data_IF_904422345862
#
_entry.id   IF_904422345862
#
_cell.length_a   1.000
_cell.length_b   1.000
_cell.length_c   1.000
_cell.angle_alpha   90.00
_cell.angle_beta   90.00
_cell.angle_gamma   90.00
#
_symmetry.space_group_name_H-M   'P 1'
#
loop_
_entity.id
_entity.type
_entity.pdbx_description
1 polymer ?
#
# COMPACT_ATOMS: atom_id res chain seq x y z
N UNK A 1 4.67 21.52 11.35
CA UNK A 1 5.21 21.54 12.15
C UNK A 1 4.62 21.95 13.70
N UNK A 2 4.63 23.13 13.67
CA UNK A 2 4.29 24.14 14.88
C UNK A 2 3.37 23.04 15.61
N UNK A 3 2.60 22.91 15.35
CA UNK A 3 1.43 21.46 15.95
C UNK A 3 1.90 20.29 16.20
N UNK A 4 3.27 19.82 15.63
CA UNK A 4 3.80 18.49 16.03
C UNK A 4 4.82 18.48 16.94
N UNK A 5 5.33 19.08 16.95
CA UNK A 5 7.33 19.40 17.23
C UNK A 5 7.23 18.88 18.57
N UNK A 6 6.25 19.73 19.47
CA UNK A 6 6.69 19.28 21.14
C UNK A 6 6.56 17.59 21.17
N UNK A 7 5.41 16.67 20.22
CA UNK A 7 5.30 15.43 20.17
C UNK A 7 6.48 14.48 19.22
N UNK A 8 6.89 14.94 18.32
CA UNK A 8 7.81 14.32 16.88
C UNK A 8 8.87 14.67 17.53
N UNK A 9 9.97 15.35 18.44
CA UNK A 9 11.01 15.82 19.18
C UNK A 9 11.31 14.22 19.82
N UNK A 10 10.67 14.24 21.26
CA UNK A 10 11.02 13.18 21.80
C UNK A 10 10.84 11.87 21.45
N UNK A 11 10.19 11.12 20.06
CA UNK A 11 9.75 10.43 19.48
C UNK A 11 11.37 10.14 18.98
N UNK A 12 11.74 11.26 17.98
CA UNK A 12 12.97 10.50 17.22
C UNK A 12 14.31 10.84 18.63
N UNK A 13 14.22 11.95 19.33
CA UNK A 13 15.45 12.10 20.48
C UNK A 13 14.90 10.16 21.48
N UNK A 14 14.37 9.68 21.62
CA UNK A 14 14.06 8.28 22.15
C UNK A 14 14.79 7.02 21.08
N UNK A 15 14.42 7.53 20.24
CA UNK A 15 14.88 6.45 18.83
C UNK A 15 16.37 6.83 18.75
N UNK A 16 16.79 7.97 18.98
CA UNK A 16 18.61 8.17 18.21
C UNK A 16 18.78 7.94 19.61
N UNK A 17 18.23 8.08 20.99
CA UNK A 17 19.18 7.37 22.28
C UNK A 17 19.09 5.70 22.21
N UNK A 18 17.94 4.73 22.05
CA UNK A 18 17.80 3.93 22.19
C UNK A 18 18.89 2.98 20.78
N UNK A 19 19.50 3.84 19.65
CA UNK A 19 20.26 3.50 18.68
C UNK A 19 19.40 2.07 17.95
N UNK A 20 18.30 1.75 18.06
CA UNK A 20 17.71 0.76 17.10
C UNK A 20 16.74 1.68 15.74
N UNK A 21 17.71 1.65 15.07
CA UNK A 21 17.48 2.71 13.63
C UNK A 21 16.23 1.50 12.86
N UNK A 22 16.07 0.27 12.76
CA UNK A 22 15.74 -0.67 12.03
C UNK A 22 15.31 -1.91 12.57
N UNK A 23 14.12 -1.95 12.48
CA UNK A 23 13.33 -3.25 12.83
C UNK A 23 13.15 -3.42 14.48
N UNK A 24 13.10 -2.12 14.59
CA UNK A 24 12.30 -1.73 15.82
C UNK A 24 10.85 -1.66 16.45
N UNK A 25 10.76 -2.01 17.96
CA UNK A 25 9.49 -1.79 18.35
C UNK A 25 8.23 -0.62 17.50
N UNK A 26 8.58 0.45 16.99
CA UNK A 26 8.16 1.47 16.76
C UNK A 26 7.60 0.95 15.21
N UNK A 27 7.96 -0.05 14.39
CA UNK A 27 7.61 -0.66 13.21
C UNK A 27 6.70 -1.56 13.90
N UNK A 28 6.81 -2.19 14.70
CA UNK A 28 5.74 -3.50 14.90
C UNK A 28 4.50 -3.04 15.63
N UNK A 29 4.81 -1.78 16.82
CA UNK A 29 3.56 -0.84 16.86
C UNK A 29 3.14 -0.11 15.73
N UNK A 30 3.60 0.28 14.71
CA UNK A 30 2.89 1.03 13.61
C UNK A 30 2.03 -0.18 12.57
N UNK A 31 2.68 -0.91 12.56
CA UNK A 31 2.23 -2.19 11.97
C UNK A 31 0.78 -2.82 12.70
N UNK A 32 0.60 -2.51 13.72
CA UNK A 32 -0.34 -3.30 14.79
C UNK A 32 -1.54 -2.19 14.73
N UNK A 33 -0.84 -1.21 14.89
CA UNK A 33 -1.83 0.01 14.69
C UNK A 33 -2.79 0.00 13.50
N UNK A 34 -2.30 0.12 12.49
CA UNK A 34 -2.58 0.16 11.33
C UNK A 34 -3.11 -0.72 10.92
N UNK A 35 -2.90 -1.73 11.16
CA UNK A 35 -3.91 -3.28 11.07
C UNK A 35 -5.24 -2.73 11.52
N UNK A 36 -5.29 -2.20 12.46
CA UNK A 36 -6.54 -2.01 13.54
C UNK A 36 -7.44 -1.23 12.80
N UNK A 37 -6.60 -0.17 12.29
CA UNK A 37 -6.69 1.09 11.39
C UNK A 37 -7.96 0.95 10.35
N UNK A 38 -6.63 0.20 9.54
CA UNK A 38 -7.11 -0.50 8.29
C UNK A 38 -8.39 -1.55 7.96
N UNK A 39 -8.73 -2.22 9.62
CA UNK A 39 -9.67 -3.38 9.25
C UNK A 39 -9.11 -4.34 8.41
N UNK A 40 -7.66 -4.50 8.59
CA UNK A 40 -7.23 -5.91 7.90
C UNK A 40 -6.32 -6.99 9.09
N UNK A 41 -5.81 -7.97 8.82
CA UNK A 41 -5.31 -9.01 9.24
C UNK A 41 -3.72 -8.62 9.65
N UNK A 42 -3.45 -7.91 8.89
CA UNK A 42 -1.60 -7.72 8.79
C UNK A 42 -1.53 -6.61 7.83
N UNK A 43 -0.44 -5.57 8.55
CA UNK A 43 0.33 -4.62 7.84
C UNK A 43 1.62 -5.10 7.80
N UNK A 44 2.49 -4.68 6.64
CA UNK A 44 3.55 -4.76 6.47
C UNK A 44 4.15 -3.33 6.13
N UNK A 45 5.08 -2.63 7.00
CA UNK A 45 5.69 -1.48 6.99
C UNK A 45 7.11 -1.78 5.68
N UNK A 46 6.93 -0.56 4.57
CA UNK A 46 8.23 -0.93 3.88
C UNK A 46 8.53 0.52 3.72
N UNK A 47 9.55 1.08 2.82
CA UNK A 47 10.40 2.00 2.56
C UNK A 47 9.71 2.99 1.77
N UNK A 48 8.80 3.03 0.83
CA UNK A 48 8.30 3.41 -0.35
C UNK A 48 6.74 2.54 -0.17
N UNK A 49 5.54 3.87 -1.14
CA UNK A 49 4.90 2.98 -1.80
C UNK A 49 4.80 2.35 -3.07
N UNK A 50 5.83 2.95 -3.75
CA UNK A 50 6.16 2.12 -5.14
C UNK A 50 6.88 0.53 -4.35
N UNK A 51 7.86 0.21 -3.34
CA UNK A 51 7.76 -0.36 -3.27
C UNK A 51 6.83 -2.11 -2.55
N UNK A 52 5.94 -0.89 -2.10
CA UNK A 52 4.56 -1.09 -1.49
C UNK A 52 3.53 -2.38 -2.82
N UNK A 53 3.97 -1.31 -3.53
CA UNK A 53 2.67 -2.24 -5.44
C UNK A 53 4.02 -2.33 -5.55
N UNK A 54 5.15 -2.94 -5.49
CA UNK A 54 6.16 -3.99 -6.37
C UNK A 54 5.83 -5.16 -5.55
N UNK A 55 6.38 -5.23 -4.48
CA UNK A 55 6.05 -6.11 -3.06
C UNK A 55 4.71 -6.62 -3.03
N UNK A 56 3.40 -5.84 -3.62
CA UNK A 56 2.14 -6.73 -3.21
C UNK A 56 1.80 -7.39 -5.10
N UNK A 57 2.41 -6.74 -5.61
CA UNK A 57 2.62 -7.76 -6.83
C UNK A 57 2.99 -9.10 -7.25
N UNK A 58 4.20 -8.69 -6.46
CA UNK A 58 5.07 -10.14 -6.61
C UNK A 58 4.59 -11.32 -5.45
N UNK A 59 3.69 -10.46 -4.57
CA UNK A 59 3.22 -11.30 -3.60
C UNK A 59 2.05 -12.41 -4.29
N UNK A 60 1.55 -11.39 -4.94
CA UNK A 60 0.02 -12.10 -5.29
C UNK A 60 0.65 -13.49 -6.74
N UNK A 61 1.59 -13.50 -6.99
CA UNK A 61 2.55 -14.17 -7.78
C UNK A 61 2.56 -13.62 -9.79
N UNK A 62 2.41 -12.58 -9.32
CA UNK A 62 2.62 -11.35 -10.55
C UNK A 62 4.34 -11.38 -10.96
N UNK A 63 4.72 -11.83 -12.38
CA UNK A 63 5.76 -11.83 -12.83
C UNK A 63 6.65 -11.64 -14.32
N UNK A 64 7.45 -12.08 -14.70
CA UNK A 64 8.19 -11.97 -15.80
C UNK A 64 7.03 -12.45 -17.01
N UNK A 65 6.29 -11.76 -17.85
CA UNK A 65 5.67 -12.13 -19.23
C UNK A 65 4.39 -11.89 -18.54
N UNK A 66 3.94 -11.31 -17.59
CA UNK A 66 2.25 -11.57 -17.06
C UNK A 66 1.44 -9.96 -17.50
N UNK A 67 0.57 -9.82 -17.01
CA UNK A 67 0.15 -9.02 -17.71
C UNK A 67 -0.77 -8.25 -16.21
N UNK A 68 -1.04 -7.41 -16.38
CA UNK A 68 -1.43 -6.76 -14.90
C UNK A 68 -2.27 -5.34 -15.63
N UNK A 69 -3.44 -5.22 -15.35
CA UNK A 69 -4.77 -4.58 -15.86
C UNK A 69 -4.76 -3.41 -14.71
N UNK A 70 -4.64 -1.95 -15.16
CA UNK A 70 -4.45 -1.01 -14.44
C UNK A 70 -5.46 0.12 -15.12
N UNK A 71 -5.40 1.54 -14.70
CA UNK A 71 -6.05 2.98 -15.63
C UNK A 71 -4.56 3.23 -16.23
N UNK A 72 -4.53 4.17 -17.13
CA UNK A 72 -3.69 4.92 -17.50
C UNK A 72 -3.34 6.04 -16.70
N UNK A 73 -4.59 6.73 -16.01
CA UNK A 73 -4.73 7.87 -15.36
C UNK A 73 -4.35 7.45 -13.56
N UNK A 74 -2.62 7.79 -13.89
CA UNK A 74 -2.37 7.58 -11.90
C UNK A 74 -1.04 8.04 -11.88
N UNK A 75 -0.39 8.42 -11.11
CA UNK A 75 1.10 8.63 -11.43
C UNK A 75 1.37 7.53 -11.35
N UNK A 76 2.91 7.52 -11.81
CA UNK A 76 3.62 6.87 -12.51
C UNK A 76 4.28 5.66 -11.87
N UNK A 77 4.41 5.61 -10.44
CA UNK A 77 4.46 4.31 -10.05
C UNK A 77 3.62 3.18 -9.81
N UNK A 78 2.48 3.88 -10.06
CA UNK A 78 1.38 2.22 -10.66
C UNK A 78 1.82 1.47 -12.18
N UNK A 79 2.09 2.18 -12.42
CA UNK A 79 2.54 1.69 -14.02
C UNK A 79 4.03 1.02 -13.81
N UNK A 80 4.87 1.67 -13.43
CA UNK A 80 6.62 1.77 -12.89
C UNK A 80 6.47 0.03 -12.31
N UNK A 81 5.93 0.15 -11.20
CA UNK A 81 5.86 -1.05 -10.38
C UNK A 81 5.64 -2.17 -11.25
N UNK A 82 4.74 -2.56 -12.01
CA UNK A 82 4.53 -3.19 -13.09
C UNK A 82 5.47 -3.52 -14.08
N UNK A 83 6.11 -2.91 -14.44
CA UNK A 83 7.71 -3.11 -15.46
C UNK A 83 8.48 -3.34 -14.87
N UNK A 84 8.64 -2.60 -13.59
CA UNK A 84 9.60 -3.32 -12.72
C UNK A 84 10.00 -4.38 -13.00
N UNK A 85 8.75 -5.48 -12.56
CA UNK A 85 8.35 -6.75 -11.71
C UNK A 85 9.34 -7.80 -13.47
N UNK A 86 9.55 -7.06 -14.62
CA UNK A 86 9.27 -7.29 -15.61
C UNK A 86 7.66 -7.89 -16.40
N UNK A 87 6.55 -7.34 -15.77
CA UNK A 87 5.16 -7.76 -16.08
C UNK A 87 4.75 -6.61 -17.15
N UNK A 88 3.50 -7.16 -17.59
CA UNK A 88 3.25 -5.97 -18.70
C UNK A 88 1.86 -4.96 -18.45
N UNK A 89 2.02 -3.64 -18.17
CA UNK A 89 0.53 -2.93 -18.09
C UNK A 89 -0.44 -3.26 -18.89
N UNK A 90 -1.78 -3.66 -18.61
CA UNK A 90 -2.85 -3.53 -20.00
C UNK A 90 -3.95 -2.11 -19.46
N UNK A 91 -3.54 -1.01 -20.15
CA UNK A 91 -4.45 -0.14 -19.69
C UNK A 91 -5.87 -0.39 -19.73
N UNK A 92 -7.04 -0.05 -18.99
CA UNK A 92 -8.25 0.19 -19.02
C UNK A 92 -8.55 1.56 -18.82
N UNK A 93 -9.41 2.46 -19.45
CA UNK A 93 -9.96 3.61 -19.60
C UNK A 93 -10.60 3.99 -18.64
N UNK A 94 -11.11 5.23 -18.03
CA UNK A 94 -11.55 5.73 -16.60
C UNK A 94 -12.44 6.20 -16.97
N UNK A 95 -13.65 6.12 -15.98
CA UNK A 95 -14.71 6.85 -16.16
C UNK A 95 -14.33 8.66 -15.97
N UNK A 96 -15.72 9.05 -16.06
CA UNK A 96 -16.11 10.58 -15.94
C UNK A 96 -15.18 11.05 -14.32
N UNK A 97 -15.27 10.14 -13.29
CA UNK A 97 -14.74 10.17 -11.65
C UNK A 97 -13.27 10.20 -12.16
N UNK A 98 -12.64 9.78 -13.29
CA UNK A 98 -11.06 9.77 -13.24
C UNK A 98 -10.59 8.03 -12.79
N UNK A 99 -11.52 7.46 -11.88
CA UNK A 99 -10.72 5.95 -11.37
C UNK A 99 -11.54 4.81 -12.99
N UNK A 100 -10.84 3.90 -13.14
CA UNK A 100 -10.54 2.82 -13.56
C UNK A 100 -12.36 2.46 -14.12
N UNK A 101 -12.73 1.99 -15.49
CA UNK A 101 -13.80 1.73 -15.46
C UNK A 101 -14.23 0.42 -15.81
N UNK A 102 -15.13 -0.46 -14.59
CA UNK A 102 -15.29 -1.82 -14.27
C UNK A 102 -15.83 -2.36 -15.76
N UNK A 103 -16.59 -1.82 -16.47
CA UNK A 103 -17.12 -2.33 -17.60
C UNK A 103 -16.12 -2.89 -18.88
N UNK A 104 -15.17 -2.13 -18.85
CA UNK A 104 -14.40 -2.52 -19.54
C UNK A 104 -13.10 -3.48 -19.51
N UNK A 105 -12.92 -3.66 -18.28
CA UNK A 105 -11.96 -4.80 -17.40
C UNK A 105 -12.25 -6.47 -18.31
N UNK A 106 -13.65 -6.77 -18.32
CA UNK A 106 -13.03 -8.22 -18.50
C UNK A 106 -13.22 -7.96 -20.01
N UNK A 107 -13.51 -7.47 -20.96
CA UNK A 107 -12.64 -7.13 -22.22
C UNK A 107 -11.41 -6.88 -22.28
N UNK A 108 -10.32 -6.37 -21.63
CA UNK A 108 -9.13 -6.78 -21.45
C UNK A 108 -8.11 -7.77 -20.93
N UNK A 109 -9.11 -8.85 -20.18
CA UNK A 109 -8.39 -10.24 -19.73
C UNK A 109 -8.39 -11.30 -20.77
N UNK A 110 -7.07 -11.60 -20.81
CA UNK A 110 -6.24 -12.48 -21.55
C UNK A 110 -5.68 -14.02 -20.65
N UNK A 111 -5.15 -14.80 -21.46
CA UNK A 111 -4.51 -15.95 -20.57
C UNK A 111 -3.47 -15.25 -19.38
N UNK A 112 -3.20 -14.22 -20.23
CA UNK A 112 -1.79 -13.80 -19.27
C UNK A 112 -1.83 -12.89 -17.78
N UNK A 113 -3.29 -12.02 -18.09
CA UNK A 113 -3.39 -11.70 -16.51
C UNK A 113 -3.93 -12.39 -15.51
N UNK A 114 -2.69 -11.90 -14.68
CA UNK A 114 -2.29 -12.13 -13.44
C UNK A 114 -2.79 -11.43 -12.26
N UNK A 115 -3.21 -10.39 -12.56
CA UNK A 115 -3.85 -9.26 -11.43
C UNK A 115 -4.72 -8.18 -11.78
N UNK A 116 -5.80 -7.25 -11.42
CA UNK A 116 -6.21 -6.26 -11.82
C UNK A 116 -5.96 -5.14 -10.28
N UNK A 117 -5.06 -3.90 -11.35
CA UNK A 117 -4.55 -2.92 -10.21
C UNK A 117 -5.35 -1.86 -10.24
N UNK A 118 -6.50 -1.81 -9.42
CA UNK A 118 -7.54 -0.15 -9.54
C UNK A 118 -6.92 0.61 -8.57
N UNK A 119 -6.69 2.26 -8.92
CA UNK A 119 -6.24 3.40 -8.29
C UNK A 119 -7.42 4.05 -7.48
N UNK A 120 -6.91 3.74 -6.51
CA UNK A 120 -8.21 5.34 -5.88
C UNK A 120 -7.86 6.91 -5.98
N UNK A 121 -7.53 7.03 -7.32
CA UNK A 121 -7.29 8.16 -7.58
C UNK A 121 -7.88 9.31 -6.48
N UNK A 122 -6.78 10.17 -5.44
CA UNK A 122 -7.07 11.38 -4.96
C UNK A 122 -7.92 11.19 -3.58
N UNK A 123 -8.15 10.12 -3.72
CA UNK A 123 -8.73 9.32 -2.52
C UNK A 123 -10.44 8.74 -2.54
N UNK A 124 -10.68 9.11 -3.79
CA UNK A 124 -12.13 8.33 -4.53
C UNK A 124 -11.85 6.92 -4.44
N UNK A 125 -12.29 6.31 -3.76
CA UNK A 125 -13.08 4.77 -4.07
C UNK A 125 -13.12 4.41 -5.08
N UNK A 126 -12.69 3.69 -6.45
CA UNK A 126 -12.96 2.47 -7.48
C UNK A 126 -14.29 2.16 -7.29
N UNK A 127 -15.51 1.71 -7.80
CA UNK A 127 -16.12 0.63 -8.18
C UNK A 127 -15.47 -0.60 -7.68
N UNK A 128 -15.34 -0.66 -6.04
CA UNK A 128 -14.95 -1.66 -5.62
C UNK A 128 -16.00 -3.29 -5.62
N UNK A 129 -17.21 -3.11 -5.74
CA UNK A 129 -18.24 -4.02 -5.64
C UNK A 129 -18.07 -4.56 -7.22
N UNK A 130 -17.97 -3.85 -8.46
CA UNK A 130 -17.80 -4.37 -9.63
C UNK A 130 -16.90 -5.27 -10.26
N UNK A 131 -15.51 -4.01 -9.54
CA UNK A 131 -14.10 -4.87 -9.87
C UNK A 131 -14.32 -6.43 -9.16
N UNK A 132 -14.52 -6.32 -8.19
CA UNK A 132 -14.36 -7.67 -7.19
C UNK A 132 -14.98 -9.25 -8.22
N UNK A 133 -16.28 -8.49 -8.20
CA UNK A 133 -17.65 -9.40 -9.07
C UNK A 133 -16.34 -9.92 -10.38
N UNK A 134 -16.29 -9.15 -10.97
CA UNK A 134 -14.91 -9.37 -12.12
C UNK A 134 -14.09 -10.49 -11.62
N UNK A 135 -13.02 -9.59 -10.57
CA UNK A 135 -12.16 -10.44 -10.47
C UNK A 135 -12.23 -12.26 -9.88
N UNK A 136 -13.31 -11.77 -8.92
CA UNK A 136 -13.78 -13.52 -8.38
C UNK A 136 -14.26 -14.43 -9.51
N UNK A 137 -14.86 -13.93 -10.57
CA UNK A 137 -15.37 -14.49 -11.63
C UNK A 137 -14.83 -15.76 -12.78
N UNK A 138 -12.95 -14.54 -12.37
CA UNK A 138 -11.94 -14.94 -13.76
C UNK A 138 -11.00 -15.52 -12.59
N UNK A 139 -11.16 -15.50 -11.03
CA UNK A 139 -10.33 -16.16 -9.83
C UNK A 139 -8.81 -15.16 -10.07
N UNK A 140 -9.13 -13.97 -10.21
CA UNK A 140 -7.79 -13.28 -10.43
C UNK A 140 -7.64 -11.80 -9.00
N UNK A 141 -6.52 -11.43 -8.57
CA UNK A 141 -6.01 -11.34 -7.85
C UNK A 141 -6.45 -9.69 -7.72
N UNK A 142 -6.77 -9.13 -6.60
CA UNK A 142 -7.10 -7.68 -6.79
C UNK A 142 -5.79 -6.89 -5.77
N UNK A 143 -4.68 -6.24 -6.69
CA UNK A 143 -3.90 -5.25 -5.81
C UNK A 143 -4.65 -3.95 -5.63
N UNK A 144 -4.74 -3.10 -4.81
CA UNK A 144 -5.14 -2.29 -4.31
C UNK A 144 -4.09 -1.03 -4.62
N UNK A 145 -4.50 0.02 -5.81
CA UNK A 145 -3.07 1.15 -4.92
C UNK A 145 -3.96 2.24 -4.41
N UNK A 146 -3.49 2.43 -3.01
CA UNK A 146 -3.97 2.66 -2.15
C UNK A 146 -3.88 4.60 -1.82
N UNK A 147 -2.20 4.35 -2.57
CA UNK A 147 -1.00 5.08 -1.96
C UNK A 147 -1.84 6.60 -2.20
N UNK A 148 -3.06 6.52 -2.18
CA UNK A 148 -3.73 8.21 -2.56
C UNK A 148 -4.87 8.70 -1.48
N UNK A 149 -5.54 7.19 -1.13
CA UNK A 149 -6.92 6.46 -0.04
C UNK A 149 -6.38 6.93 0.99
N UNK A 150 -6.05 6.84 2.30
CA UNK A 150 -5.39 6.24 3.34
C UNK A 150 -6.72 6.70 4.15
N UNK A 151 -7.08 6.17 4.43
CA UNK A 151 -8.89 7.06 5.45
C UNK A 151 -9.95 6.81 4.32
N UNK A 152 -9.82 6.19 3.42
CA UNK A 152 -11.22 6.63 2.55
C UNK A 152 -11.85 4.93 2.62
N UNK A 153 -12.93 4.96 2.06
CA UNK A 153 -13.59 4.27 2.68
C UNK A 153 -14.74 4.13 1.27
N UNK A 154 -15.51 2.68 0.94
CA UNK A 154 -16.95 2.69 0.49
C UNK A 154 -17.32 1.55 1.26
N UNK A 155 -18.61 2.01 1.81
CA UNK A 155 -19.62 1.17 2.15
C UNK A 155 -19.24 0.77 3.61
N UNK A 156 -18.35 1.37 4.25
CA UNK A 156 -18.04 1.05 5.69
C UNK A 156 -16.72 0.37 5.44
N UNK A 157 -16.09 -0.61 4.32
CA UNK A 157 -14.83 -1.23 4.20
C UNK A 157 -14.17 -0.33 3.67
N UNK A 158 -12.72 -0.18 4.44
CA UNK A 158 -11.72 0.74 4.02
C UNK A 158 -10.98 0.47 2.83
N UNK A 159 -10.37 1.23 2.01
CA UNK A 159 -9.44 1.28 1.12
C UNK A 159 -8.30 0.24 1.46
N UNK A 160 -7.80 -0.46 0.72
CA UNK A 160 -6.69 -1.63 1.02
C UNK A 160 -7.20 -2.64 2.02
N UNK A 161 -8.81 -3.21 1.87
CA UNK A 161 -9.17 -3.96 2.31
C UNK A 161 -10.24 -4.66 1.64
N UNK A 162 -10.15 -4.50 0.32
CA UNK A 162 -10.80 -4.96 -0.60
C UNK A 162 -10.58 -6.38 -1.37
N UNK A 163 -9.11 -5.94 -2.06
CA UNK A 163 -8.41 -6.89 -2.76
C UNK A 163 -7.69 -7.68 -1.83
N UNK A 164 -6.76 -8.37 -2.77
CA UNK A 164 -6.06 -9.29 -1.83
C UNK A 164 -5.14 -8.77 -0.99
N UNK A 165 -4.72 -7.83 -1.44
CA UNK A 165 -3.30 -6.91 -1.24
C UNK A 165 -3.81 -4.96 -1.19
N UNK A 166 -3.91 -4.48 -0.51
CA UNK A 166 -3.55 -2.84 -0.26
C UNK A 166 -2.44 -2.43 -0.46
N UNK A 167 -1.68 -1.73 -0.97
CA UNK A 167 -0.09 -0.32 -1.15
C UNK A 167 -0.60 0.76 -0.77
N UNK A 168 -0.12 1.02 -0.03
CA UNK A 168 0.11 2.69 0.50
C UNK A 168 1.18 3.57 0.43
N UNK A 169 1.25 4.45 0.06
CA UNK A 169 2.32 5.29 -0.09
C UNK A 169 2.16 6.52 1.53
N UNK A 170 3.31 6.56 2.24
CA UNK A 170 3.44 7.66 3.19
C UNK A 170 4.23 8.79 3.10
N UNK A 171 4.98 8.90 1.68
CA UNK A 171 5.36 10.15 0.99
C UNK A 171 4.53 11.87 1.76
N UNK A 172 5.95 12.24 2.25
CA UNK A 172 5.17 13.63 2.89
C UNK A 172 3.57 14.38 2.73
N UNK A 173 3.34 14.29 1.06
CA UNK A 173 1.95 14.92 0.70
C UNK A 173 0.87 14.11 0.89
N UNK A 174 1.04 12.93 1.52
CA UNK A 174 -0.29 11.94 1.82
C UNK A 174 -0.71 12.15 2.74
N UNK A 175 -2.09 11.71 2.65
CA UNK A 175 -2.80 12.07 4.06
C UNK A 175 -2.05 11.16 5.63
N UNK A 176 -1.71 10.35 5.49
CA UNK A 176 -1.15 9.79 6.62
C UNK A 176 0.50 9.62 5.64
N UNK A 177 1.23 10.80 6.47
CA UNK A 177 2.88 10.84 5.84
C UNK A 177 3.93 10.54 6.63
N UNK A 178 4.95 10.47 6.40
CA UNK A 178 5.99 10.12 7.52
C UNK A 178 7.11 11.50 7.12
N UNK A 179 8.09 11.90 7.75
CA UNK A 179 9.15 13.00 7.42
C UNK A 179 10.24 12.65 6.24
N UNK A 180 9.59 11.62 5.74
CA UNK A 180 11.07 11.18 4.38
C UNK A 180 9.99 10.21 3.60
N UNK A 181 10.35 9.38 2.71
CA UNK A 181 10.24 7.83 1.96
C UNK A 181 9.81 6.90 2.91
N UNK A 182 8.35 6.67 2.91
CA UNK A 182 7.58 5.37 3.68
C UNK A 182 6.47 4.79 2.84
N UNK A 183 5.95 3.81 3.21
CA UNK A 183 5.20 3.10 2.69
C UNK A 183 4.28 1.59 3.87
N UNK A 184 3.68 1.19 3.16
CA UNK A 184 3.38 -0.10 3.74
C UNK A 184 2.26 -0.47 2.80
N UNK A 185 2.15 -1.81 2.91
CA UNK A 185 1.06 -3.10 2.32
C UNK A 185 0.01 -3.58 3.50
N UNK A 186 -1.58 -3.54 3.17
CA UNK A 186 -2.30 -4.66 3.97
C UNK A 186 -2.57 -5.32 3.38
N UNK A 187 -3.08 -6.38 3.77
CA UNK A 187 -3.62 -7.86 3.78
C UNK A 187 -4.24 -8.75 4.89
N UNK A 188 -5.14 -9.40 4.38
CA UNK A 188 -5.81 -10.49 5.12
C UNK A 188 -5.35 -11.81 5.17
N UNK A 189 -4.27 -12.17 4.08
CA UNK A 189 -3.99 -13.30 3.79
C UNK A 189 -2.32 -13.30 4.87
N UNK A 190 -2.13 -14.13 5.78
CA UNK A 190 -0.84 -14.47 6.27
C UNK A 190 0.17 -14.65 5.69
N UNK A 191 -0.35 -15.97 4.67
CA UNK A 191 1.25 -15.96 3.94
C UNK A 191 1.49 -15.07 2.90
N UNK A 192 0.56 -14.01 2.38
CA UNK A 192 1.23 -12.62 1.98
C UNK A 192 1.63 -12.18 2.52
N UNK A 193 1.35 -11.98 3.79
CA UNK A 193 2.55 -10.79 4.70
C UNK A 193 4.07 -11.46 5.14
N UNK A 194 3.56 -13.07 5.17
CA UNK A 194 5.07 -13.46 5.56
C UNK A 194 6.18 -13.52 4.45
N UNK A 195 5.14 -13.15 2.94
CA UNK A 195 6.41 -13.17 2.04
C UNK A 195 7.14 -12.42 1.73
N UNK A 196 5.99 -10.82 2.13
CA UNK A 196 6.29 -9.51 1.89
C UNK A 196 7.31 -9.37 2.90
N UNK A 197 6.68 -9.70 4.54
CA UNK A 197 8.14 -9.44 5.08
C UNK A 197 9.58 -9.72 5.01
N UNK A 198 9.29 -11.39 4.55
CA UNK A 198 10.62 -12.28 4.07
C UNK A 198 11.01 -11.36 3.01
N UNK A 199 10.51 -10.66 1.56
CA UNK A 199 11.31 -10.10 0.75
C UNK A 199 11.92 -8.14 1.03
N UNK A 200 11.14 -7.55 1.89
CA UNK A 200 11.68 -6.06 2.42
C UNK A 200 12.99 -6.77 3.14
N UNK A 201 12.92 -7.92 3.38
CA UNK A 201 14.76 -8.19 4.20
C UNK A 201 15.33 -8.97 3.70
N UNK A 202 15.94 -8.88 2.21
CA UNK A 202 16.96 -9.50 1.45
C UNK A 202 15.74 -11.40 1.04
N UNK A 203 15.05 -11.46 1.03
CA UNK A 203 13.84 -12.82 1.51
C UNK A 203 14.58 -13.96 2.43
N UNK A 204 14.84 -12.80 4.06
CA UNK A 204 15.34 -13.60 5.32
C UNK A 204 14.03 -13.93 5.94
N UNK A 205 13.82 -15.39 6.33
CA UNK A 205 12.78 -15.89 7.09
C UNK A 205 13.25 -15.73 8.36
N UNK A 206 14.60 -15.76 8.95
CA UNK A 206 15.45 -15.84 10.67
C UNK A 206 16.76 -15.74 9.83
N UNK A 207 17.66 -15.63 10.58
CA UNK A 207 18.90 -14.56 10.45
C UNK A 207 19.63 -14.85 9.57
N UNK A 208 19.76 -16.47 9.46
CA UNK A 208 20.60 -17.37 8.05
C UNK A 208 19.93 -18.03 7.16
N UNK A 209 18.70 -18.15 7.25
CA UNK A 209 17.55 -18.83 6.16
C UNK A 209 17.29 -17.47 5.11
N UNK A 210 17.56 -17.80 4.29
CA UNK A 210 17.04 -17.38 2.86
C UNK A 210 16.26 -17.95 2.08
N UNK A 211 15.13 -17.65 2.22
CA UNK A 211 13.68 -18.48 1.70
C UNK A 211 13.21 -18.63 -0.22
N UNK A 212 13.63 -16.71 0.04
CA UNK A 212 13.23 -16.02 -1.48
C UNK A 212 14.49 -15.17 -1.77
N UNK A 213 15.08 -14.56 -3.21
CA UNK A 213 15.44 -13.35 -3.34
C UNK A 213 14.82 -12.25 -2.80
N UNK A 214 14.94 -11.17 -2.25
CA UNK A 214 14.21 -10.11 -1.90
C UNK A 214 15.38 -8.91 -1.75
N UNK A 215 15.18 -7.74 -1.72
CA UNK A 215 15.76 -6.60 -1.67
C UNK A 215 15.51 -5.93 -0.03
N UNK A 216 16.27 -4.59 -0.02
CA UNK A 216 15.94 -3.65 1.14
C UNK A 216 15.20 -2.76 1.20
N UNK A 217 13.80 -2.89 1.52
CA UNK A 217 12.56 -2.31 1.71
C UNK A 217 11.73 -2.21 2.89
N UNK A 218 12.70 -1.82 3.93
CA UNK A 218 12.50 -1.88 5.74
C UNK A 218 12.20 0.04 5.93
N UNK A 219 11.00 0.07 6.30
CA UNK A 219 10.69 1.11 7.11
C UNK A 219 11.94 1.84 8.12
N UNK A 220 12.03 2.89 8.25
CA UNK A 220 12.92 2.69 9.52
C UNK A 220 12.06 3.20 10.46
N UNK A 221 13.19 3.20 11.75
CA UNK A 221 12.46 3.45 12.96
C UNK A 221 11.78 4.90 13.26
N UNK A 222 12.82 5.66 12.59
CA UNK A 222 11.94 7.12 13.16
C UNK A 222 10.77 7.34 11.87
N UNK A 223 10.88 7.19 10.73
CA UNK A 223 9.61 6.97 10.28
C UNK A 223 8.03 6.68 10.58
N UNK A 224 8.55 5.42 11.54
CA UNK A 224 7.33 4.28 12.00
C UNK A 224 7.13 5.44 13.33
N UNK A 225 7.93 5.83 14.07
CA UNK A 225 7.77 6.46 15.00
C UNK A 225 6.72 7.94 14.99
N UNK A 226 6.77 8.66 14.19
CA UNK A 226 6.11 9.38 13.43
C UNK A 226 4.77 9.28 12.83
N UNK A 227 5.09 7.90 12.03
CA UNK A 227 3.47 7.42 11.28
C UNK A 227 3.04 6.93 12.06
N UNK A 228 3.02 6.04 14.01
CA UNK A 228 2.06 5.73 14.61
C UNK A 228 1.73 6.82 14.93
N UNK A 229 2.22 8.34 15.75
CA UNK A 229 1.68 9.51 16.28
C UNK A 229 0.57 9.70 14.89
N UNK A 230 0.79 10.29 13.85
CA UNK A 230 0.05 10.65 13.16
C UNK A 230 -1.37 9.44 12.46
N UNK A 231 -0.85 8.50 12.89
CA UNK A 231 -2.21 7.33 12.37
C UNK A 231 -3.71 7.81 13.36
N UNK A 232 -2.74 8.07 14.54
CA UNK A 232 -4.07 8.28 15.86
C UNK A 232 -4.60 9.73 15.11
N UNK A 233 -3.72 10.87 14.62
CA UNK A 233 -4.35 11.79 14.14
C UNK A 233 -5.23 11.77 12.76
N UNK A 234 -5.25 10.53 11.57
CA UNK A 234 -5.56 10.75 10.53
C UNK A 234 -6.97 11.39 10.37
N UNK A 235 -7.82 10.85 11.19
CA UNK A 235 -9.52 10.73 10.90
C UNK A 235 -9.44 12.77 10.97
N UNK A 236 -8.73 13.51 12.09
CA UNK A 236 -8.99 14.79 12.30
C UNK A 236 -8.25 15.80 10.69
N UNK A 237 -7.12 14.49 10.34
CA UNK A 237 -6.90 15.39 9.04
C UNK A 237 -7.20 14.90 7.77
N UNK A 238 -8.41 14.01 7.31
CA UNK A 238 -9.03 14.02 6.72
C UNK A 238 -10.24 14.69 6.67
N UNK A 239 -10.96 15.10 8.30
CA UNK A 239 -11.90 15.99 8.44
C UNK A 239 -11.63 17.51 8.09
N UNK A 240 -10.21 18.07 7.96
CA UNK A 240 -9.72 19.20 7.55
C UNK A 240 -9.62 19.08 5.89
N UNK A 241 -8.74 18.22 5.13
CA UNK A 241 -9.16 18.14 3.85
C UNK A 241 -10.35 18.23 3.15
N UNK A 242 -11.64 17.70 3.88
CA UNK A 242 -12.60 17.60 3.35
C UNK A 242 -13.62 18.76 3.40
N UNK A 243 -13.60 19.59 4.20
CA UNK A 243 -13.77 20.72 5.10
C UNK A 243 -13.09 22.12 3.58
N UNK A 244 -11.91 21.78 3.01
CA UNK A 244 -11.36 22.48 2.69
C UNK A 244 -11.58 22.25 0.82
N UNK A 245 -12.18 21.04 0.34
CA UNK A 245 -12.39 20.72 -0.60
C UNK A 245 -14.38 21.06 -0.95
N UNK A 246 -14.84 21.33 0.09
CA UNK A 246 -16.05 22.17 -0.31
C UNK A 246 -16.37 23.39 -0.64
#
# INVERSE_FOLDING_TARGET
>A
WQQERDHLLPIVENILEGGQYIGSKEVDNFETEAATTFQVGHVIALNSGTDALVCGLVAVGVGRGDEVITPPNSFVASTGAIVHIGARPVFVDVKPDQNINPRLIEKAITKKTKAIMPVHLTGRMCDMHAIMEIANKHNIPVVEDAAQSAGSALDGKTAGSWGEVGCFSAHPLKNLNACGDAGFVTTRKKHIAEKIRAMRNHGLVDRDTVAQFGHVSRMDSIQAGILQFRLSRLQTVIKKRKRHAA
#
